data_IF_014062244655
#
_entry.id   IF_014062244655
#
_cell.length_a   1.000
_cell.length_b   1.000
_cell.length_c   1.000
_cell.angle_alpha   90.00
_cell.angle_beta   90.00
_cell.angle_gamma   90.00
#
_symmetry.space_group_name_H-M   'P 1'
#
loop_
_entity.id
_entity.type
_entity.pdbx_description
1 polymer ?
#
# COMPACT_ATOMS: atom_id res chain seq x y z
N UNK A 1 20.80 -19.72 -1.90
CA UNK A 1 19.96 -20.37 -2.78
C UNK A 1 18.56 -19.50 -2.95
N UNK A 2 18.64 -18.58 -4.15
CA UNK A 2 17.29 -17.93 -4.19
C UNK A 2 16.80 -18.84 -5.22
N UNK A 3 15.19 -19.43 -4.46
CA UNK A 3 13.83 -19.71 -4.96
C UNK A 3 13.90 -19.30 -6.17
N UNK A 4 14.21 -19.38 -7.45
CA UNK A 4 13.47 -18.93 -8.81
C UNK A 4 12.84 -19.73 -8.44
N UNK A 5 11.37 -19.06 -7.85
CA UNK A 5 10.32 -18.72 -8.01
C UNK A 5 9.53 -18.24 -9.24
N UNK A 6 9.16 -19.46 -10.07
CA UNK A 6 8.81 -18.62 -11.86
C UNK A 6 7.46 -18.43 -11.68
N UNK A 7 7.05 -16.86 -10.93
CA UNK A 7 5.56 -16.01 -10.87
C UNK A 7 5.38 -16.08 -12.23
N UNK A 8 4.11 -16.41 -12.47
CA UNK A 8 3.29 -15.82 -13.90
C UNK A 8 3.33 -14.39 -13.79
N UNK A 9 3.77 -13.76 -14.29
CA UNK A 9 3.21 -12.15 -14.56
C UNK A 9 1.46 -12.06 -15.13
N UNK A 10 1.01 -10.75 -14.01
CA UNK A 10 -0.61 -11.02 -14.50
C UNK A 10 -0.64 -10.39 -15.58
N UNK A 11 0.27 -9.78 -16.36
CA UNK A 11 0.27 -9.79 -18.04
C UNK A 11 0.32 -10.56 -19.04
N UNK A 12 0.36 -11.59 -18.65
CA UNK A 12 0.90 -12.97 -19.31
C UNK A 12 -0.26 -13.63 -18.83
N UNK A 13 -0.97 -13.91 -17.83
CA UNK A 13 -2.16 -14.82 -17.18
C UNK A 13 -3.52 -14.00 -18.27
N UNK A 14 -3.32 -12.47 -18.54
CA UNK A 14 -4.27 -11.78 -19.36
C UNK A 14 -4.64 -12.39 -20.87
N UNK A 15 -3.19 -12.08 -20.95
CA UNK A 15 -2.80 -13.25 -22.40
C UNK A 15 -3.88 -14.62 -22.84
N UNK A 16 -3.24 -15.27 -21.33
CA UNK A 16 -3.92 -16.52 -21.43
C UNK A 16 -5.32 -16.92 -21.30
N UNK A 17 -5.95 -16.14 -20.45
CA UNK A 17 -7.25 -15.83 -20.20
C UNK A 17 -8.09 -15.59 -21.99
N UNK A 18 -7.71 -14.41 -22.48
CA UNK A 18 -8.06 -14.03 -23.48
C UNK A 18 -7.63 -15.21 -24.83
N UNK A 19 -6.79 -15.64 -24.62
CA UNK A 19 -6.43 -16.53 -26.12
C UNK A 19 -7.30 -17.96 -25.51
N UNK A 20 -7.47 -18.27 -24.28
CA UNK A 20 -8.63 -19.20 -24.11
C UNK A 20 -10.24 -18.82 -23.84
N UNK A 21 -10.31 -17.82 -23.93
CA UNK A 21 -11.72 -17.05 -23.72
C UNK A 21 -11.65 -15.33 -24.37
N UNK A 22 -11.84 -15.69 -25.67
CA UNK A 22 -12.15 -14.32 -26.75
C UNK A 22 -13.02 -13.47 -26.28
N UNK A 23 -14.17 -14.00 -25.82
CA UNK A 23 -15.55 -13.34 -25.56
C UNK A 23 -15.64 -13.39 -24.04
N UNK A 24 -14.20 -13.48 -23.18
CA UNK A 24 -14.26 -12.82 -22.00
C UNK A 24 -13.74 -11.79 -21.79
N UNK A 25 -14.24 -11.34 -20.01
CA UNK A 25 -14.00 -9.86 -19.62
C UNK A 25 -13.22 -10.23 -18.21
N UNK A 26 -13.15 -9.16 -17.83
CA UNK A 26 -12.58 -8.34 -16.50
C UNK A 26 -13.16 -7.51 -15.97
N UNK A 27 -13.60 -7.57 -15.09
CA UNK A 27 -14.40 -6.19 -14.32
C UNK A 27 -14.39 -6.43 -12.79
N UNK A 28 -14.57 -5.26 -12.35
CA UNK A 28 -14.81 -5.18 -10.33
C UNK A 28 -15.96 -5.76 -10.90
N UNK A 29 -15.94 -6.50 -9.59
CA UNK A 29 -16.92 -7.63 -9.30
C UNK A 29 -18.61 -6.58 -8.76
N UNK A 30 -18.14 -5.33 -8.51
CA UNK A 30 -19.27 -4.71 -8.43
C UNK A 30 -19.36 -3.07 -9.09
N UNK A 31 -19.81 -3.33 -10.30
CA UNK A 31 -19.84 -1.56 -11.13
C UNK A 31 -19.81 -0.69 -10.37
N UNK A 32 -20.98 -0.96 -9.53
CA UNK A 32 -21.33 0.69 -8.63
C UNK A 32 -20.10 0.86 -7.55
N UNK A 33 -19.65 0.30 -6.33
CA UNK A 33 -18.49 0.12 -5.95
C UNK A 33 -17.11 -0.54 -6.42
N UNK A 34 -16.34 -0.03 -7.90
CA UNK A 34 -15.29 -0.90 -7.93
C UNK A 34 -13.95 -1.09 -7.02
N UNK A 35 -14.07 0.00 -6.03
CA UNK A 35 -13.09 -0.65 -4.68
C UNK A 35 -13.34 -0.21 -3.49
N UNK A 36 -13.06 -0.10 -2.23
CA UNK A 36 -13.42 0.12 -1.38
C UNK A 36 -11.54 0.60 -0.39
N UNK A 37 -12.14 1.15 0.66
CA UNK A 37 -11.32 1.67 1.37
C UNK A 37 -11.65 1.27 2.78
N UNK A 38 -10.73 0.28 3.43
CA UNK A 38 -11.18 -0.89 4.69
C UNK A 38 -9.83 -0.23 5.45
N UNK A 39 -10.53 -0.28 7.11
CA UNK A 39 -9.24 -0.16 8.07
C UNK A 39 -9.74 -1.59 8.70
N UNK A 40 -8.24 -2.04 8.68
CA UNK A 40 -7.79 -3.14 9.24
C UNK A 40 -6.86 -2.58 10.35
N UNK A 41 -7.44 -2.65 11.87
CA UNK A 41 -6.55 -2.82 13.01
C UNK A 41 -6.00 -0.92 12.89
N UNK A 42 -6.72 -0.10 12.74
CA UNK A 42 -5.89 0.83 12.42
C UNK A 42 -5.47 1.36 10.91
N UNK A 43 -4.89 0.66 10.21
CA UNK A 43 -4.58 0.90 9.27
C UNK A 43 -5.11 0.79 7.95
N UNK A 44 -5.42 1.82 7.23
CA UNK A 44 -6.14 1.82 5.70
C UNK A 44 -5.52 0.53 4.69
N UNK A 45 -6.64 0.36 3.92
CA UNK A 45 -6.63 -0.42 2.49
C UNK A 45 -7.05 0.01 1.58
N UNK A 46 -6.49 -0.14 0.22
CA UNK A 46 -7.69 0.33 -0.54
C UNK A 46 -7.74 -1.21 -1.04
N UNK A 47 -9.27 -2.08 -1.11
CA UNK A 47 -9.26 -3.30 -1.70
C UNK A 47 -9.83 -3.81 -2.94
N UNK A 48 -9.83 -4.14 -3.67
CA UNK A 48 -10.51 -4.23 -4.82
C UNK A 48 -10.63 -5.80 -5.00
N UNK A 49 -11.98 -6.21 -5.37
CA UNK A 49 -12.94 -7.43 -5.67
C UNK A 49 -12.81 -7.47 -7.51
N UNK A 50 -12.24 -8.43 -7.82
CA UNK A 50 -12.24 -8.70 -8.93
C UNK A 50 -12.88 -10.10 -9.34
N UNK A 51 -13.82 -9.91 -11.42
CA UNK A 51 -14.50 -11.16 -11.79
C UNK A 51 -14.11 -11.30 -13.32
N UNK A 52 -13.59 -12.69 -13.63
CA UNK A 52 -13.14 -13.18 -14.57
C UNK A 52 -14.49 -13.70 -15.46
N UNK A 53 -15.03 -13.27 -16.27
CA UNK A 53 -15.66 -13.99 -17.08
C UNK A 53 -15.37 -14.90 -18.26
N UNK A 54 -15.55 -16.33 -18.01
CA UNK A 54 -15.12 -16.57 -18.97
C UNK A 54 -15.85 -16.32 -20.60
N UNK A 55 -17.43 -16.54 -20.52
CA UNK A 55 -17.93 -15.72 -21.66
C UNK A 55 -19.31 -14.80 -21.07
N UNK A 56 -20.17 -13.51 -21.99
CA UNK A 56 -21.09 -13.18 -21.57
C UNK A 56 -22.30 -13.63 -20.46
N UNK A 57 -22.47 -15.09 -20.92
CA UNK A 57 -23.62 -15.50 -20.12
C UNK A 57 -22.95 -16.20 -18.64
N UNK A 58 -20.90 -16.17 -18.48
CA UNK A 58 -21.11 -17.04 -17.51
C UNK A 58 -21.55 -16.27 -15.83
N UNK A 59 -21.93 -17.28 -15.13
CA UNK A 59 -23.22 -17.40 -13.96
C UNK A 59 -22.25 -17.11 -13.10
N UNK A 60 -20.91 -18.01 -13.32
CA UNK A 60 -20.14 -18.03 -12.11
C UNK A 60 -18.52 -18.09 -12.43
N UNK A 61 -18.26 -16.28 -12.91
CA UNK A 61 -16.81 -15.98 -12.44
C UNK A 61 -15.99 -16.12 -11.58
N UNK A 62 -14.65 -16.83 -12.20
CA UNK A 62 -13.72 -16.72 -11.12
C UNK A 62 -13.63 -15.25 -10.28
N UNK A 63 -13.29 -15.68 -9.10
CA UNK A 63 -13.74 -14.07 -8.12
C UNK A 63 -12.11 -14.09 -7.73
N UNK A 64 -11.43 -12.80 -7.67
CA UNK A 64 -10.00 -12.72 -7.00
C UNK A 64 -10.24 -11.01 -6.09
N UNK A 65 -9.70 -11.42 -4.95
CA UNK A 65 -9.16 -10.45 -4.28
C UNK A 65 -8.08 -9.91 -3.97
N UNK A 66 -8.07 -8.72 -3.98
CA UNK A 66 -6.51 -8.11 -3.31
C UNK A 66 -7.04 -6.97 -2.37
N UNK A 67 -5.84 -6.60 -1.78
CA UNK A 67 -5.36 -5.11 -1.31
C UNK A 67 -4.26 -4.66 -0.98
N UNK A 68 -4.12 -3.48 -1.03
CA UNK A 68 -2.93 -2.57 -1.13
C UNK A 68 -3.13 -1.86 0.10
N UNK A 69 -1.61 -1.42 1.14
CA UNK A 69 -1.83 -0.44 2.17
C UNK A 69 -1.83 0.87 1.45
N UNK A 70 -2.73 1.90 2.24
CA UNK A 70 -2.87 3.36 2.16
C UNK A 70 -2.63 3.63 2.87
N UNK A 71 -1.82 4.85 2.65
CA UNK A 71 -0.71 5.13 2.02
C UNK A 71 0.04 3.91 1.65
N UNK A 72 0.83 3.96 0.37
CA UNK A 72 1.73 2.66 0.17
C UNK A 72 2.82 3.05 1.10
N UNK A 73 3.82 1.49 1.28
CA UNK A 73 4.84 1.72 2.59
C UNK A 73 6.34 2.30 1.76
N UNK A 74 5.87 1.68 0.29
CA UNK A 74 7.29 2.12 -0.13
C UNK A 74 6.76 3.50 -1.66
N UNK A 75 8.12 3.45 -2.26
CA UNK A 75 8.14 4.40 -3.01
C UNK A 75 7.93 4.00 -4.58
N UNK A 76 7.70 2.56 -4.65
CA UNK A 76 7.08 1.86 -5.51
C UNK A 76 5.52 1.70 -5.55
N UNK A 77 5.25 1.81 -4.40
CA UNK A 77 3.56 1.64 -4.04
C UNK A 77 2.88 2.80 -3.85
N UNK A 78 3.80 3.62 -3.31
CA UNK A 78 2.73 4.60 -3.25
C UNK A 78 2.21 5.46 -3.99
N UNK A 79 1.36 6.28 -4.44
CA UNK A 79 0.67 6.38 -5.45
C UNK A 79 0.11 5.76 -6.67
N UNK A 80 0.14 4.51 -6.13
CA UNK A 80 -0.40 3.48 -7.05
C UNK A 80 -0.74 2.58 -6.81
N UNK A 81 -1.31 2.44 -5.27
CA UNK A 81 -2.23 1.65 -4.49
C UNK A 81 -3.41 0.95 -4.84
N UNK A 82 -4.27 1.67 -5.83
CA UNK A 82 -5.22 1.32 -6.47
C UNK A 82 -4.86 0.06 -7.51
N UNK A 83 -3.80 0.42 -8.56
CA UNK A 83 -3.95 0.10 -9.51
C UNK A 83 -2.79 -1.33 -9.05
N UNK A 84 -2.05 -1.66 -7.93
CA UNK A 84 -1.67 -2.74 -7.78
C UNK A 84 -2.27 -3.30 -7.46
N UNK A 85 -3.77 -3.09 -6.48
CA UNK A 85 -4.49 -4.31 -6.02
C UNK A 85 -5.26 -4.39 -7.31
N UNK A 86 -6.29 -3.45 -8.34
CA UNK A 86 -6.41 -4.17 -9.16
C UNK A 86 -5.72 -5.18 -9.84
N UNK A 87 -4.70 -5.05 -9.95
CA UNK A 87 -4.43 -5.80 -11.22
C UNK A 87 -3.89 -7.25 -10.11
N UNK A 88 -3.49 -7.21 -8.81
CA UNK A 88 -3.29 -8.57 -8.12
C UNK A 88 -4.65 -9.15 -8.01
N UNK A 89 -6.01 -8.28 -8.02
CA UNK A 89 -7.21 -8.83 -7.90
C UNK A 89 -7.59 -9.53 -9.12
N UNK A 90 -7.51 -8.68 -10.70
CA UNK A 90 -7.56 -9.52 -11.79
C UNK A 90 -6.46 -10.93 -11.83
N UNK A 91 -5.36 -11.22 -11.36
CA UNK A 91 -4.69 -12.26 -11.85
C UNK A 91 -5.00 -13.32 -10.89
N UNK A 92 -5.30 -12.78 -9.74
CA UNK A 92 -6.37 -13.83 -8.56
C UNK A 92 -7.28 -14.13 -9.23
N UNK A 93 -8.53 -13.62 -9.91
CA UNK A 93 -10.01 -13.43 -10.24
C UNK A 93 -9.16 -14.83 -11.99
N UNK A 94 -8.77 -14.28 -12.94
CA UNK A 94 -8.35 -15.59 -13.84
C UNK A 94 -7.62 -16.44 -13.58
N UNK A 95 -7.12 -16.92 -12.04
CA UNK A 95 -6.84 -18.22 -11.81
C UNK A 95 -7.87 -19.04 -10.93
N UNK A 96 -8.47 -17.86 -10.48
CA UNK A 96 -10.30 -18.87 -10.10
C UNK A 96 -10.98 -19.26 -11.21
N UNK A 97 -10.90 -18.73 -12.89
CA UNK A 97 -12.00 -18.87 -13.51
C UNK A 97 -11.17 -19.89 -14.41
N UNK A 98 -9.92 -20.10 -14.36
CA UNK A 98 -8.81 -21.37 -14.98
C UNK A 98 -9.25 -22.26 -14.16
N UNK A 99 -9.27 -22.53 -13.37
CA UNK A 99 -8.71 -23.45 -12.38
C UNK A 99 -7.18 -23.45 -12.51
N UNK A 100 -6.47 -22.74 -12.88
CA UNK A 100 -5.54 -22.77 -13.89
C UNK A 100 -4.17 -23.72 -12.77
N UNK A 101 -3.17 -23.97 -12.70
CA UNK A 101 -2.10 -25.13 -12.09
C UNK A 101 -1.98 -24.23 -11.14
N UNK A 102 -1.88 -24.45 -9.87
CA UNK A 102 -1.67 -23.78 -8.43
C UNK A 102 -0.12 -23.95 -8.26
N UNK A 103 0.16 -24.92 -8.87
CA UNK A 103 1.97 -25.37 -8.66
C UNK A 103 2.85 -24.11 -8.21
N UNK A 104 2.59 -23.16 -9.54
CA UNK A 104 3.13 -21.71 -9.42
C UNK A 104 2.85 -20.77 -8.18
N UNK A 105 1.83 -21.06 -7.47
CA UNK A 105 1.47 -20.17 -6.35
C UNK A 105 0.78 -18.93 -7.21
N UNK A 106 -0.49 -18.71 -6.02
CA UNK A 106 -1.62 -17.73 -6.42
C UNK A 106 -1.11 -16.28 -6.59
N UNK A 107 0.20 -15.84 -5.85
CA UNK A 107 0.58 -14.77 -6.08
C UNK A 107 0.86 -14.10 -7.66
N UNK A 108 0.87 -13.05 -7.88
CA UNK A 108 1.44 -12.68 -8.50
C UNK A 108 3.09 -12.24 -8.75
N UNK A 109 3.69 -12.24 -9.44
CA UNK A 109 5.45 -11.82 -9.58
C UNK A 109 5.18 -10.34 -8.81
N UNK A 110 4.57 -8.85 -9.56
CA UNK A 110 4.34 -7.90 -8.57
C UNK A 110 3.97 -7.96 -7.11
N UNK A 111 3.27 -9.03 -6.92
CA UNK A 111 2.67 -8.73 -4.85
C UNK A 111 3.84 -9.55 -4.24
N UNK A 112 4.73 -10.34 -5.10
CA UNK A 112 6.03 -11.07 -4.18
C UNK A 112 7.23 -9.59 -4.70
N UNK A 113 7.57 -8.74 -5.70
CA UNK A 113 8.51 -8.24 -5.39
C UNK A 113 7.85 -6.98 -4.36
N UNK A 114 6.59 -6.37 -4.34
CA UNK A 114 6.04 -5.60 -3.49
C UNK A 114 6.41 -5.97 -2.07
N UNK A 115 6.09 -7.24 -1.67
CA UNK A 115 6.09 -7.90 -0.73
C UNK A 115 7.77 -7.92 -0.28
N UNK A 116 8.78 -8.08 -1.34
CA UNK A 116 9.97 -8.07 -0.91
C UNK A 116 10.44 -7.04 -0.73
N UNK A 117 10.35 -5.76 -1.23
CA UNK A 117 10.30 -4.23 -1.26
C UNK A 117 9.88 -3.48 0.09
N UNK A 118 8.86 -4.01 0.42
CA UNK A 118 8.35 -3.99 2.24
C UNK A 118 9.43 -4.64 3.05
N UNK A 119 9.99 -5.93 2.65
CA UNK A 119 10.86 -6.14 3.49
C UNK A 119 12.39 -5.90 3.87
N UNK A 120 12.74 -5.18 2.77
CA UNK A 120 14.32 -4.67 2.29
C UNK A 120 14.56 -3.81 3.69
N UNK A 121 15.33 -3.27 4.07
CA UNK A 121 16.23 -2.54 4.76
C UNK A 121 15.84 -1.15 4.05
N UNK A 122 15.11 0.10 4.66
CA UNK A 122 15.42 1.46 4.00
C UNK A 122 16.56 1.84 4.11
N UNK A 123 17.41 2.70 2.87
CA UNK A 123 18.54 3.03 3.04
C UNK A 123 17.87 4.75 2.92
N UNK A 124 17.61 5.04 4.26
CA UNK A 124 17.79 6.39 4.19
C UNK A 124 19.06 7.45 3.83
N UNK A 125 18.90 8.70 2.84
CA UNK A 125 19.73 9.46 2.50
C UNK A 125 20.05 10.28 3.69
N UNK A 126 21.32 10.84 4.44
CA UNK A 126 21.24 11.38 5.55
C UNK A 126 21.44 13.35 5.38
N UNK A 127 21.02 13.44 3.99
CA UNK A 127 20.74 14.27 3.46
C UNK A 127 19.41 14.67 3.59
N UNK A 128 18.77 14.27 3.35
CA UNK A 128 17.39 14.37 3.10
C UNK A 128 16.52 13.83 4.20
N UNK A 129 16.87 13.23 5.78
CA UNK A 129 16.76 12.60 6.56
C UNK A 129 16.92 14.09 7.17
N UNK A 130 18.07 15.17 7.33
CA UNK A 130 18.61 16.04 7.52
C UNK A 130 18.03 17.34 7.68
N UNK A 131 17.10 17.59 5.93
CA UNK A 131 16.37 18.43 5.48
C UNK A 131 14.98 18.23 6.24
N UNK A 132 14.62 17.40 6.08
CA UNK A 132 13.22 16.61 6.97
C UNK A 132 13.12 16.88 8.69
N UNK A 133 14.46 16.98 9.34
CA UNK A 133 14.43 16.71 10.57
C UNK A 133 14.13 18.54 10.79
N UNK A 134 15.48 19.62 10.03
CA UNK A 134 15.11 20.83 10.26
C UNK A 134 14.28 21.52 10.01
N UNK A 135 13.29 21.05 8.88
CA UNK A 135 12.07 21.34 8.43
C UNK A 135 10.70 21.03 9.42
N UNK A 136 10.92 19.94 10.00
CA UNK A 136 10.20 19.80 10.99
C UNK A 136 10.37 20.37 12.19
N UNK A 137 11.45 20.63 12.63
CA UNK A 137 11.41 21.20 14.17
C UNK A 137 11.04 22.97 13.55
N UNK A 138 11.47 23.15 12.68
CA UNK A 138 10.68 24.62 12.44
C UNK A 138 9.06 24.58 12.96
N UNK A 139 8.51 23.27 12.04
CA UNK A 139 7.56 23.47 12.34
C UNK A 139 6.49 23.22 14.03
N UNK A 140 7.70 22.20 14.52
CA UNK A 140 7.38 22.06 16.10
C UNK A 140 7.49 23.56 16.89
N UNK A 141 8.49 24.29 16.87
CA UNK A 141 8.86 25.48 17.40
C UNK A 141 8.00 26.96 17.05
N UNK A 142 7.20 26.71 15.96
CA UNK A 142 6.14 27.75 15.15
C UNK A 142 5.39 27.19 16.26
N UNK A 143 4.73 26.11 16.57
CA UNK A 143 3.14 25.82 17.11
C UNK A 143 2.91 26.44 18.49
N UNK A 144 2.00 26.69 17.87
CA UNK A 144 1.42 28.19 19.59
C UNK A 144 0.25 27.44 20.18
N UNK A 145 -0.43 26.27 20.12
CA UNK A 145 -1.14 25.21 20.87
C UNK A 145 -0.92 23.83 20.95
N UNK A 146 -1.68 23.64 21.69
CA UNK A 146 -1.86 21.87 21.79
C UNK A 146 -2.42 21.03 20.75
N UNK A 147 -3.12 21.90 19.73
CA UNK A 147 -3.71 21.29 18.43
C UNK A 147 -2.85 21.30 17.40
N UNK A 148 -2.25 22.31 17.54
CA UNK A 148 -1.06 22.05 16.59
C UNK A 148 0.15 21.42 16.47
N UNK A 149 0.34 20.83 17.85
CA UNK A 149 1.75 19.99 18.12
C UNK A 149 0.74 18.51 17.90
N UNK A 150 -0.31 18.46 18.25
CA UNK A 150 -0.90 17.08 17.83
C UNK A 150 -0.92 16.81 16.74
N UNK A 151 -1.72 17.29 15.99
CA UNK A 151 -1.62 17.42 14.39
C UNK A 151 -0.56 17.14 13.61
N UNK A 152 0.65 17.85 13.74
CA UNK A 152 2.28 18.02 13.72
C UNK A 152 2.51 16.07 14.20
N UNK A 153 2.61 16.24 15.31
CA UNK A 153 2.41 14.69 15.92
C UNK A 153 2.12 13.27 14.99
N UNK A 154 0.95 13.31 14.18
CA UNK A 154 -0.39 12.77 13.62
C UNK A 154 0.88 12.75 12.29
N UNK A 155 1.39 13.46 11.48
CA UNK A 155 2.02 13.86 10.21
C UNK A 155 3.20 13.00 10.53
N UNK A 156 4.05 13.57 11.84
CA UNK A 156 5.25 12.36 11.91
C UNK A 156 4.95 11.28 11.89
N UNK A 157 3.72 10.66 12.70
CA UNK A 157 3.75 9.30 12.41
C UNK A 157 3.38 8.54 11.37
N UNK A 158 2.31 9.30 10.34
CA UNK A 158 2.24 8.56 8.90
C UNK A 158 3.52 9.05 8.21
N UNK A 159 4.81 9.87 8.17
CA UNK A 159 5.90 9.43 7.61
C UNK A 159 6.44 8.48 8.27
N UNK A 160 6.73 8.35 9.43
CA UNK A 160 7.37 6.98 10.10
C UNK A 160 6.41 5.92 9.15
N UNK A 161 5.12 5.86 9.26
CA UNK A 161 5.01 4.75 8.87
C UNK A 161 4.90 4.17 7.61
N UNK A 162 4.91 5.51 6.43
CA UNK A 162 5.47 5.39 5.19
C UNK A 162 6.58 5.24 4.85
N UNK A 163 7.48 5.15 5.53
CA UNK A 163 9.25 5.18 5.65
C UNK A 163 9.87 6.13 4.78
N UNK A 164 9.33 7.68 5.13
CA UNK A 164 9.60 8.96 4.66
C UNK A 164 10.76 8.86 5.83
N UNK A 165 10.44 9.20 7.07
CA UNK A 165 11.61 9.60 8.13
C UNK A 165 11.92 8.14 8.60
N UNK A 166 12.98 8.64 8.67
CA UNK A 166 14.26 7.43 9.54
C UNK A 166 13.79 6.64 10.83
N UNK A 167 13.93 5.82 11.43
CA UNK A 167 13.55 5.72 13.40
C UNK A 167 14.70 6.73 14.08
N UNK A 168 15.75 7.00 13.44
CA UNK A 168 16.33 8.03 14.09
C UNK A 168 15.80 8.97 14.37
N UNK A 169 15.21 9.90 12.97
CA UNK A 169 15.02 10.99 12.59
C UNK A 169 13.45 11.18 13.39
N UNK A 170 12.48 10.09 13.52
CA UNK A 170 11.30 9.88 14.19
C UNK A 170 11.66 10.27 15.43
N UNK A 171 12.53 9.59 16.18
CA UNK A 171 12.64 9.98 17.57
C UNK A 171 13.37 10.83 18.21
N UNK A 172 13.59 11.86 17.52
CA UNK A 172 14.52 13.21 17.82
C UNK A 172 13.05 13.49 17.44
N UNK A 173 12.36 14.05 16.77
CA UNK A 173 11.39 14.86 16.36
C UNK A 173 10.13 14.62 16.92
N UNK A 174 9.77 13.18 17.62
CA UNK A 174 8.70 13.16 18.84
C UNK A 174 9.18 13.72 20.23
N UNK A 175 10.46 13.51 20.34
CA UNK A 175 11.34 14.62 21.48
C UNK A 175 10.76 15.76 21.40
N UNK A 176 11.22 16.01 20.06
CA UNK A 176 11.16 18.14 20.51
C UNK A 176 9.62 18.46 20.64
N UNK A 177 8.50 17.57 19.60
CA UNK A 177 7.39 17.80 20.08
C UNK A 177 7.15 17.53 21.30
N UNK A 178 7.36 16.57 22.15
CA UNK A 178 7.36 16.31 23.57
C UNK A 178 7.75 17.59 24.74
N UNK A 179 8.84 17.98 24.20
CA UNK A 179 9.56 19.03 24.89
C UNK A 179 8.84 20.82 24.47
N UNK A 180 8.32 20.97 23.37
CA UNK A 180 7.55 21.99 23.14
C UNK A 180 5.72 22.25 23.55
N UNK A 181 5.34 20.77 23.82
CA UNK A 181 4.34 20.51 24.41
C UNK A 181 4.37 20.45 25.72
N UNK A 182 5.19 20.56 26.55
CA UNK A 182 5.75 20.97 27.85
C UNK A 182 5.89 22.12 28.14
N UNK A 183 6.59 23.28 27.03
CA UNK A 183 6.38 24.49 27.24
C UNK A 183 5.38 25.10 27.08
N UNK A 184 4.19 24.88 26.23
CA UNK A 184 3.29 25.51 26.11
C UNK A 184 2.01 24.91 27.50
N UNK A 185 2.12 23.96 27.48
CA UNK A 185 1.34 23.58 29.15
C UNK A 185 1.59 24.39 30.18
N UNK A 186 3.37 24.69 30.32
CA UNK A 186 3.72 25.42 31.27
C UNK A 186 3.17 27.15 31.17
N UNK A 187 2.99 27.74 30.06
CA UNK A 187 2.80 28.63 30.01
C UNK A 187 1.08 29.31 29.94
N UNK A 188 0.58 28.32 30.53
CA UNK A 188 -1.11 28.31 30.63
C UNK A 188 -1.52 27.83 31.83
N UNK A 189 0.04 27.76 32.81
CA UNK A 189 -0.39 27.63 34.20
C UNK A 189 -0.01 28.90 35.07
#
# INVERSE_FOLDING_TARGET
MALDMDYIDVAARIVEFRTKHPEGSLQPADLAEPFRVVDLGGQQYIAVIAAAYRTPDDTRPGIGMAYEAYPGKTNFTRGSELQNAETSAWGRAIVAALAADTKRGIASADEVRNRQAEREPVQWDPTDQAMLRDGWEAEIAAAQDMEAIKAIGKKLLTQKQSRELSPATYDHLAKAGAARKAELNGANS
#
